data_IF_946168598047
#
_entry.id   IF_946168598047
#
_cell.length_a   1.000
_cell.length_b   1.000
_cell.length_c   1.000
_cell.angle_alpha   90.00
_cell.angle_beta   90.00
_cell.angle_gamma   90.00
#
_symmetry.space_group_name_H-M   'P 1'
#
loop_
_entity.id
_entity.type
_entity.pdbx_description
1 polymer ?
#
# COMPACT_ATOMS: atom_id res chain seq x y z
N UNK A 1 14.21 -35.99 -24.43
CA UNK A 1 13.86 -35.02 -25.76
C UNK A 1 12.49 -35.11 -26.08
N UNK A 2 12.14 -33.60 -25.76
CA UNK A 2 12.44 -32.36 -26.18
C UNK A 2 11.69 -31.28 -25.36
N UNK A 3 12.63 -29.96 -24.67
CA UNK A 3 12.51 -28.99 -23.88
C UNK A 3 11.93 -27.65 -25.08
N UNK A 4 10.56 -27.38 -24.65
CA UNK A 4 10.17 -26.15 -25.94
C UNK A 4 10.29 -25.01 -24.90
N UNK A 5 10.59 -24.26 -24.43
CA UNK A 5 11.20 -22.77 -24.32
C UNK A 5 9.84 -22.00 -24.90
N UNK A 6 8.82 -21.79 -24.81
CA UNK A 6 8.10 -20.42 -24.64
C UNK A 6 8.42 -19.23 -24.44
N UNK A 7 9.17 -18.09 -24.86
CA UNK A 7 9.23 -16.90 -24.08
C UNK A 7 8.04 -16.04 -24.53
N UNK A 8 7.29 -16.15 -23.76
CA UNK A 8 6.11 -15.10 -24.11
C UNK A 8 4.47 -14.37 -22.58
N UNK A 9 6.13 -14.26 -21.33
CA UNK A 9 5.05 -13.87 -20.35
C UNK A 9 5.33 -12.62 -20.31
N UNK A 10 5.17 -11.55 -21.20
CA UNK A 10 4.77 -10.32 -20.84
C UNK A 10 3.69 -10.50 -19.45
N UNK A 11 3.84 -10.86 -17.87
CA UNK A 11 3.34 -11.09 -17.12
C UNK A 11 2.08 -9.68 -17.00
N UNK A 12 0.93 -10.64 -17.87
CA UNK A 12 -0.11 -9.21 -17.68
C UNK A 12 -0.55 -8.77 -15.98
N UNK A 13 -0.51 -7.99 -15.65
CA UNK A 13 -0.49 -7.16 -14.25
C UNK A 13 -1.74 -8.16 -13.74
N UNK A 14 -0.96 -8.87 -12.92
CA UNK A 14 -2.13 -9.80 -12.34
C UNK A 14 -3.07 -9.50 -11.53
N UNK A 15 -4.24 -9.12 -11.64
CA UNK A 15 -5.28 -8.62 -10.48
C UNK A 15 -4.61 -9.44 -9.22
N UNK A 16 -4.46 -8.18 -8.86
CA UNK A 16 -4.06 -8.23 -6.95
C UNK A 16 -5.16 -9.21 -6.65
N UNK A 17 -4.62 -10.10 -5.94
CA UNK A 17 -5.14 -11.75 -5.68
C UNK A 17 -6.67 -11.14 -4.29
N UNK A 18 -6.85 -9.96 -3.87
CA UNK A 18 -7.55 -9.64 -3.04
C UNK A 18 -8.35 -8.19 -3.51
N UNK A 19 -9.18 -7.70 -4.66
CA UNK A 19 -10.25 -7.50 -5.15
C UNK A 19 -11.19 -7.20 -4.18
N UNK A 20 -10.60 -5.76 -3.21
CA UNK A 20 -11.83 -5.61 -1.86
C UNK A 20 -13.39 -4.80 -2.96
N UNK A 21 -14.46 -4.66 -3.50
CA UNK A 21 -15.45 -4.24 -3.76
C UNK A 21 -15.40 -3.02 -2.98
N UNK A 22 -15.44 -3.35 -1.48
CA UNK A 22 -16.01 -1.94 -0.57
C UNK A 22 -14.64 -0.91 -0.86
N UNK A 23 -13.62 -1.30 -0.73
CA UNK A 23 -12.54 -0.51 -1.27
C UNK A 23 -12.54 0.10 -2.21
N UNK A 24 -12.61 -0.24 -3.52
CA UNK A 24 -13.00 0.35 -4.78
C UNK A 24 -14.26 1.34 -4.59
N UNK A 25 -14.70 1.20 -4.52
CA UNK A 25 -16.81 1.48 -4.28
C UNK A 25 -15.72 3.19 -3.39
N UNK A 26 -15.50 2.57 -2.44
CA UNK A 26 -14.79 4.23 -1.35
C UNK A 26 -13.76 5.21 -2.25
N UNK A 27 -12.48 4.67 -2.62
CA UNK A 27 -11.99 5.67 -3.86
C UNK A 27 -12.93 5.92 -4.60
N UNK A 28 -13.75 5.23 -5.59
CA UNK A 28 -14.37 5.82 -6.51
C UNK A 28 -15.58 6.66 -6.22
N UNK A 29 -15.71 6.64 -4.58
CA UNK A 29 -16.77 7.84 -4.22
C UNK A 29 -15.60 9.27 -4.14
N UNK A 30 -14.63 8.99 -3.05
CA UNK A 30 -13.97 9.91 -3.32
C UNK A 30 -13.25 10.85 -4.66
N UNK A 31 -13.18 10.33 -5.76
CA UNK A 31 -13.00 10.04 -6.72
C UNK A 31 -13.88 11.46 -7.04
N UNK A 32 -14.96 10.98 -7.43
CA UNK A 32 -16.59 11.38 -7.88
C UNK A 32 -16.99 12.67 -6.86
N UNK A 33 -16.34 12.74 -5.87
CA UNK A 33 -16.86 13.65 -4.96
C UNK A 33 -15.98 15.32 -4.92
N UNK A 34 -14.92 14.51 -6.24
CA UNK A 34 -14.03 16.51 -5.98
C UNK A 34 -13.06 16.67 -5.48
N UNK A 35 -12.87 15.66 -4.04
CA UNK A 35 -12.10 16.30 -2.87
C UNK A 35 -10.68 15.35 -3.53
N UNK A 36 -9.70 16.91 -3.16
CA UNK A 36 -8.28 16.19 -2.73
C UNK A 36 -8.14 15.21 -1.95
N UNK A 37 -6.77 14.36 -3.20
CA UNK A 37 -6.20 12.67 -2.66
C UNK A 37 -5.09 13.56 -2.40
N UNK A 38 -4.60 12.65 -1.60
CA UNK A 38 -3.04 12.31 -1.35
C UNK A 38 -2.56 11.03 -1.28
N UNK A 39 -1.69 10.44 -2.06
CA UNK A 39 -0.37 10.12 -2.31
C UNK A 39 0.48 10.19 -1.58
N UNK A 40 0.99 8.89 -1.03
CA UNK A 40 2.20 9.24 0.00
C UNK A 40 2.93 7.55 -0.28
N UNK A 41 3.95 7.41 -0.85
CA UNK A 41 4.64 6.11 -0.65
C UNK A 41 4.89 5.21 0.19
N UNK A 42 4.78 4.07 0.16
CA UNK A 42 5.12 2.89 1.45
C UNK A 42 7.01 2.72 1.22
N UNK A 43 6.86 3.16 2.09
CA UNK A 43 8.63 3.31 2.54
C UNK A 43 9.10 1.54 2.70
N UNK A 44 9.30 0.82 2.01
CA UNK A 44 9.73 -0.91 2.43
C UNK A 44 10.66 -0.93 1.60
N UNK A 45 11.41 -2.04 2.01
CA UNK A 45 12.21 -2.78 1.17
C UNK A 45 11.66 -3.51 -0.62
N UNK A 46 10.44 -3.72 -0.38
CA UNK A 46 9.34 -4.48 -1.18
C UNK A 46 9.21 -3.48 -2.23
N UNK A 47 9.55 -1.94 -1.81
CA UNK A 47 9.18 -0.79 -2.77
C UNK A 47 10.57 -0.19 -3.36
N UNK A 48 11.50 -0.34 -2.36
CA UNK A 48 12.51 0.09 -2.71
C UNK A 48 13.69 -0.90 -2.43
N UNK A 49 13.97 -1.86 -3.26
CA UNK A 49 15.15 -2.89 -2.95
C UNK A 49 16.62 -2.26 -2.82
N UNK A 50 16.71 -1.63 -2.96
CA UNK A 50 17.91 -0.74 -3.45
C UNK A 50 18.22 0.25 -2.85
N UNK A 51 17.69 0.15 -1.77
CA UNK A 51 17.46 1.86 -0.64
C UNK A 51 18.00 1.13 0.70
N UNK A 52 19.15 1.59 1.08
CA UNK A 52 19.41 1.20 2.80
C UNK A 52 18.05 1.01 3.62
N UNK A 53 17.93 0.03 4.43
CA UNK A 53 16.82 0.27 5.45
C UNK A 53 16.92 1.79 6.32
N UNK A 54 18.13 2.06 6.52
CA UNK A 54 18.55 3.22 7.16
C UNK A 54 18.08 4.87 6.58
N UNK A 55 17.77 4.58 5.14
CA UNK A 55 17.49 5.59 4.54
C UNK A 55 15.67 5.74 4.67
N UNK A 56 15.46 4.58 4.68
CA UNK A 56 13.60 4.56 4.48
C UNK A 56 13.39 4.57 6.05
N UNK A 57 13.97 4.24 6.80
CA UNK A 57 13.94 4.81 8.05
C UNK A 57 13.45 6.01 8.45
N UNK A 58 14.57 7.05 8.06
CA UNK A 58 15.01 8.22 7.73
C UNK A 58 13.61 8.85 7.20
N UNK A 59 13.65 8.57 5.85
CA UNK A 59 12.49 9.35 5.01
C UNK A 59 11.19 8.77 5.90
N UNK A 60 11.05 7.80 6.43
CA UNK A 60 9.72 7.84 7.41
C UNK A 60 9.01 9.20 7.82
N UNK A 61 9.84 9.49 8.85
CA UNK A 61 9.69 10.40 9.82
C UNK A 61 9.78 11.80 9.28
N UNK A 62 9.56 11.95 7.72
CA UNK A 62 9.39 12.92 6.56
C UNK A 62 8.32 12.76 5.87
N UNK A 63 7.21 11.26 5.88
CA UNK A 63 6.29 11.23 5.04
C UNK A 63 5.04 12.26 4.68
N UNK A 64 5.13 12.75 5.86
CA UNK A 64 3.71 14.01 5.65
C UNK A 64 4.11 14.81 4.15
N UNK A 65 5.44 15.37 3.85
CA UNK A 65 6.32 16.13 3.52
C UNK A 65 6.43 15.72 1.67
N UNK A 66 6.19 13.96 1.37
CA UNK A 66 6.24 12.94 0.44
C UNK A 66 4.73 13.33 -0.22
N UNK A 67 3.59 14.00 0.16
CA UNK A 67 2.52 13.63 0.09
C UNK A 67 2.28 14.45 -1.64
N UNK A 68 2.22 13.51 -2.26
CA UNK A 68 1.44 13.96 -3.97
C UNK A 68 0.17 13.88 -4.25
N UNK A 69 -0.37 15.09 -4.50
CA UNK A 69 -1.90 15.64 -4.70
C UNK A 69 -2.34 14.92 -5.77
N UNK A 70 -3.11 14.27 -5.72
CA UNK A 70 -4.48 14.06 -6.31
C UNK A 70 -5.41 14.47 -7.21
N UNK A 71 -5.91 15.48 -7.59
CA UNK A 71 -6.87 16.21 -8.34
C UNK A 71 -7.76 15.88 -9.20
N UNK A 72 -7.77 14.59 -9.93
CA UNK A 72 -8.47 14.12 -10.96
C UNK A 72 -8.04 12.46 -11.13
N UNK A 73 -8.99 11.62 -11.38
CA UNK A 73 -8.43 10.54 -11.24
C UNK A 73 -7.14 10.28 -12.30
N UNK A 74 -7.05 11.01 -13.04
CA UNK A 74 -5.53 10.54 -14.35
C UNK A 74 -4.40 11.19 -13.38
N UNK A 75 -4.64 11.81 -12.75
CA UNK A 75 -2.79 12.37 -11.93
C UNK A 75 -2.43 10.82 -11.27
N UNK A 76 -3.62 9.83 -11.14
CA UNK A 76 -2.96 8.32 -10.40
C UNK A 76 -2.24 7.72 -12.05
N UNK A 77 -2.35 8.00 -13.05
CA UNK A 77 -1.88 7.50 -13.92
C UNK A 77 -0.38 8.19 -13.75
N UNK A 78 0.07 9.46 -13.42
CA UNK A 78 1.43 10.19 -13.48
C UNK A 78 1.91 9.83 -12.29
N UNK A 79 2.05 8.57 -11.36
CA UNK A 79 2.25 8.23 -10.37
C UNK A 79 3.57 7.58 -10.30
N UNK A 80 4.42 7.49 -9.46
CA UNK A 80 5.72 6.46 -10.25
C UNK A 80 5.18 5.45 -10.65
N UNK A 81 5.83 4.89 -11.47
CA UNK A 81 5.36 2.95 -12.06
C UNK A 81 6.42 1.95 -11.28
N UNK A 82 5.89 1.08 -10.42
CA UNK A 82 6.21 -0.21 -10.10
C UNK A 82 6.50 0.31 -7.81
N UNK A 83 5.97 1.69 -7.64
CA UNK A 83 6.00 2.05 -6.40
C UNK A 83 4.20 2.00 -6.02
N UNK A 84 4.42 1.28 -4.69
CA UNK A 84 3.26 1.01 -4.39
C UNK A 84 2.71 2.56 -3.04
N UNK A 85 1.74 2.72 -3.14
CA UNK A 85 1.98 4.09 -1.65
C UNK A 85 0.38 4.23 -1.35
N UNK A 86 0.28 4.94 0.39
CA UNK A 86 -1.01 5.01 0.73
C UNK A 86 -2.13 6.05 -0.38
N UNK A 87 -3.22 5.52 -0.24
CA UNK A 87 -4.29 6.60 -0.84
C UNK A 87 -5.14 6.81 0.33
N UNK A 88 -5.17 8.49 0.09
CA UNK A 88 -6.03 8.90 1.05
C UNK A 88 -6.46 10.45 0.81
N UNK A 89 -8.11 10.74 1.05
CA UNK A 89 -8.14 12.03 1.31
C UNK A 89 -7.26 12.92 1.89
N UNK A 90 -7.18 14.31 1.45
CA UNK A 90 -5.92 14.99 1.70
C UNK A 90 -6.24 15.19 3.66
N UNK A 91 -7.83 15.71 3.57
CA UNK A 91 -8.13 16.05 4.79
C UNK A 91 -8.10 14.67 5.76
N UNK A 92 -7.41 13.24 5.70
CA UNK A 92 -7.56 12.38 6.43
C UNK A 92 -6.17 12.15 7.04
N UNK A 93 -5.98 11.87 8.02
CA UNK A 93 -4.81 10.97 8.47
C UNK A 93 -4.09 9.72 8.74
N UNK A 94 -5.61 8.60 8.26
CA UNK A 94 -5.33 7.17 8.21
C UNK A 94 -6.29 6.74 6.89
N UNK A 95 -5.36 5.97 6.74
CA UNK A 95 -6.15 4.96 5.63
C UNK A 95 -5.68 3.86 5.58
N UNK A 96 -6.30 2.33 4.88
CA UNK A 96 -5.95 1.11 4.82
C UNK A 96 -6.53 1.12 2.95
N UNK A 97 -5.90 2.18 2.35
CA UNK A 97 -6.51 1.49 1.04
C UNK A 97 -4.88 2.17 0.34
N UNK A 98 -4.02 1.17 -0.25
CA UNK A 98 -2.87 1.22 -1.30
C UNK A 98 -3.19 1.17 -2.48
N UNK A 99 -2.44 2.55 -3.19
CA UNK A 99 -2.53 2.36 -5.01
C UNK A 99 -1.03 2.41 -5.38
N UNK A 100 -1.24 2.08 -6.88
CA UNK A 100 0.38 2.07 -7.62
C UNK A 100 -0.24 2.24 -9.00
N UNK A 101 1.44 1.94 -9.97
CA UNK A 101 0.62 1.95 -11.20
C UNK A 101 1.87 0.97 -11.43
N UNK A 102 1.22 -0.10 -12.81
CA UNK A 102 1.94 -0.93 -13.06
C UNK A 102 2.06 -1.25 -14.63
N UNK A 103 2.62 -0.97 -15.31
CA UNK A 103 2.05 -1.08 -17.01
C UNK A 103 1.31 -0.44 -17.60
N UNK A 104 1.33 1.45 -17.18
CA UNK A 104 -0.15 2.03 -17.43
C UNK A 104 -1.39 1.97 -16.48
N UNK A 105 -1.63 0.96 -16.13
CA UNK A 105 -2.91 0.97 -15.52
C UNK A 105 -2.87 1.04 -14.06
N UNK A 106 -3.43 1.81 -13.35
CA UNK A 106 -4.11 2.08 -11.66
C UNK A 106 -4.29 0.96 -11.22
N UNK A 107 -3.45 0.55 -10.15
CA UNK A 107 -4.43 -0.73 -8.81
C UNK A 107 -4.24 -0.22 -7.73
N UNK A 108 -5.55 -0.54 -7.39
CA UNK A 108 -6.13 0.04 -5.73
C UNK A 108 -6.21 -1.17 -5.27
N UNK A 109 -6.08 -0.76 -3.82
CA UNK A 109 -6.12 -2.25 -2.96
C UNK A 109 -6.49 -1.43 -1.65
N UNK A 110 -7.10 -2.39 -0.58
CA UNK A 110 -7.31 -2.89 0.70
C UNK A 110 -6.42 -3.11 1.44
N UNK A 111 -5.56 -2.62 2.56
CA UNK A 111 -4.42 -3.30 2.70
C UNK A 111 -4.79 -4.17 4.27
N UNK A 112 -5.35 -5.22 4.39
CA UNK A 112 -5.38 -6.03 5.04
C UNK A 112 -3.73 -6.77 5.65
N UNK A 113 -3.75 -7.17 7.36
CA UNK A 113 -2.48 -7.90 8.16
C UNK A 113 -2.81 -9.79 7.75
N UNK A 114 -1.86 -9.83 7.18
CA UNK A 114 -2.04 -11.27 6.10
C UNK A 114 -2.24 -12.33 7.50
N UNK A 115 -2.19 -12.37 8.89
CA UNK A 115 -2.05 -13.04 10.04
C UNK A 115 -3.30 -13.11 10.75
N UNK A 116 -4.17 -11.93 11.09
CA UNK A 116 -5.02 -11.52 11.40
C UNK A 116 -6.11 -10.99 10.47
N UNK A 117 -5.99 -11.00 9.33
CA UNK A 117 -7.16 -10.48 8.30
C UNK A 117 -8.07 -8.77 8.76
N UNK A 118 -6.92 -8.28 9.62
CA UNK A 118 -7.55 -6.79 10.41
C UNK A 118 -6.95 -5.34 9.15
N UNK A 119 -7.84 -4.78 9.10
CA UNK A 119 -6.94 -3.47 7.99
C UNK A 119 -5.93 -2.80 8.70
N UNK A 120 -4.37 -3.10 7.81
CA UNK A 120 -3.40 -2.02 8.18
C UNK A 120 -3.82 -1.23 7.24
N UNK A 121 -3.55 -0.24 8.16
CA UNK A 121 -4.02 1.30 7.97
C UNK A 121 -2.33 2.39 8.06
N UNK A 122 -2.21 3.54 7.69
CA UNK A 122 -1.55 4.41 7.38
C UNK A 122 -0.84 4.10 8.80
N UNK A 123 -0.82 4.61 9.79
CA UNK A 123 -1.31 5.33 10.89
C UNK A 123 -1.35 3.81 11.83
N UNK A 124 -1.85 2.43 11.59
CA UNK A 124 -1.46 1.50 12.16
C UNK A 124 -0.58 0.07 11.71
N UNK A 125 0.03 1.44 11.34
CA UNK A 125 1.78 0.21 11.55
C UNK A 125 2.91 1.38 12.11
N UNK A 126 2.92 2.42 12.70
CA UNK A 126 3.29 3.14 13.54
C UNK A 126 3.72 2.99 15.01
N UNK A 127 3.03 1.44 15.56
CA UNK A 127 3.91 0.93 16.94
C UNK A 127 5.21 0.44 16.30
N UNK A 128 6.50 1.36 16.99
CA UNK A 128 8.00 1.77 16.83
C UNK A 128 8.10 0.32 17.96
N UNK A 129 9.22 -0.40 17.80
CA UNK A 129 10.34 -0.95 18.91
C UNK A 129 9.44 -2.31 19.65
N UNK A 130 10.33 -3.42 19.49
CA UNK A 130 11.51 -3.89 20.08
C UNK A 130 11.34 -3.55 21.59
N UNK A 131 10.16 -3.98 21.87
CA UNK A 131 9.69 -4.74 23.30
C UNK A 131 9.13 -6.27 23.23
N UNK A 132 9.57 -7.33 22.82
CA UNK A 132 9.41 -8.69 22.74
C UNK A 132 8.91 -9.12 24.04
N UNK A 133 7.42 -8.64 24.08
CA UNK A 133 6.27 -9.08 25.41
C UNK A 133 5.59 -9.72 24.60
N UNK A 134 5.56 -10.78 24.22
CA UNK A 134 5.12 -12.24 25.06
C UNK A 134 4.21 -11.76 25.88
N UNK A 135 2.65 -11.31 26.23
CA UNK A 135 1.42 -11.80 27.13
C UNK A 135 1.42 -13.01 27.00
N UNK A 136 2.70 -13.93 27.74
CA UNK A 136 2.50 -15.35 28.40
C UNK A 136 0.83 -14.81 29.01
N UNK A 137 -0.06 -15.20 28.07
CA UNK A 137 -1.66 -15.53 29.29
C UNK A 137 -1.95 -17.04 29.68
N UNK A 138 -0.77 -17.20 30.84
CA UNK A 138 -1.31 -18.36 32.03
C UNK A 138 -2.53 -18.42 32.07
N UNK A 139 -3.37 -19.39 31.58
CA UNK A 139 -4.51 -19.82 31.97
C UNK A 139 -3.90 -21.49 32.74
N UNK A 140 -3.68 -21.35 34.04
CA UNK A 140 -3.56 -22.41 34.93
C UNK A 140 -4.80 -22.31 35.37
N UNK A 141 -5.25 -24.18 35.81
CA UNK A 141 -6.03 -24.73 35.96
C UNK A 141 -7.07 -24.28 37.26
N UNK A 142 -8.00 -24.25 36.90
CA UNK A 142 -8.94 -24.72 38.34
C UNK A 142 -10.12 -25.76 37.36
#
# INVERSE_FOLDING_TARGET
MTTTINNNDTIPGQPLAHYDPEVAQRVQCWLASGQLLAWIPILGQENFPGTPPEILQFADRHQESMRWPIHAPEDLLHLPEGITGWLLPADSEDTDVACGVWNGEVYILGVKDKRTGRAKTLLGGRFDVATGQVDDVEQSAV
#
